data_IF_682928252715
#
_entry.id   IF_682928252715
#
_cell.length_a   1.000
_cell.length_b   1.000
_cell.length_c   1.000
_cell.angle_alpha   90.00
_cell.angle_beta   90.00
_cell.angle_gamma   90.00
#
_symmetry.space_group_name_H-M   'P 1'
#
loop_
_entity.id
_entity.type
_entity.pdbx_description
1 polymer ?
#
# COMPACT_ATOMS: atom_id res chain seq x y z
N UNK A 1 99.10 4.35 -1.95
CA UNK A 1 98.40 5.38 -2.03
C UNK A 1 97.19 4.16 -2.74
N UNK A 2 95.97 4.25 -2.00
CA UNK A 2 94.69 3.63 -2.21
C UNK A 2 93.21 4.03 -2.04
N UNK A 3 92.94 4.58 -3.28
CA UNK A 3 91.98 5.23 -3.79
C UNK A 3 90.25 4.83 -3.45
N UNK A 4 89.42 5.07 -2.73
CA UNK A 4 88.34 4.16 -2.62
C UNK A 4 87.25 5.33 -3.11
N UNK A 5 86.99 4.55 -4.21
CA UNK A 5 85.61 5.35 -5.32
C UNK A 5 84.13 4.76 -4.46
N UNK A 6 83.82 5.81 -4.11
CA UNK A 6 82.61 5.74 -3.41
C UNK A 6 81.43 6.22 -4.66
N UNK A 7 81.06 4.48 -4.79
CA UNK A 7 80.16 4.89 -6.19
C UNK A 7 78.30 5.42 -5.53
N UNK A 8 78.25 6.63 -5.98
CA UNK A 8 76.98 7.17 -5.90
C UNK A 8 76.36 6.89 -6.86
N UNK A 9 75.07 6.21 -6.57
CA UNK A 9 74.11 5.69 -7.24
C UNK A 9 73.12 7.11 -7.23
N UNK A 10 72.88 7.34 -9.00
CA UNK A 10 71.95 8.48 -9.40
C UNK A 10 70.32 8.00 -9.14
N UNK A 11 69.67 9.05 -9.02
CA UNK A 11 68.71 8.94 -8.52
C UNK A 11 67.61 8.44 -9.86
N UNK A 12 67.15 7.31 -10.27
CA UNK A 12 66.55 7.12 -11.31
C UNK A 12 65.24 7.65 -11.61
N UNK A 13 64.96 8.25 -12.30
CA UNK A 13 63.73 9.33 -13.14
C UNK A 13 62.83 8.37 -13.15
N UNK A 14 62.18 7.60 -12.88
CA UNK A 14 61.01 6.76 -13.10
C UNK A 14 59.68 8.17 -12.95
N UNK A 15 59.92 8.34 -14.20
CA UNK A 15 58.96 8.72 -15.02
C UNK A 15 57.74 8.71 -16.29
N UNK A 16 56.49 8.94 -15.69
CA UNK A 16 55.83 8.19 -16.34
C UNK A 16 54.58 6.84 -16.07
N UNK A 17 55.21 5.94 -15.32
CA UNK A 17 54.33 4.89 -15.21
C UNK A 17 53.38 4.92 -13.99
N UNK A 18 53.58 6.00 -12.90
CA UNK A 18 52.82 6.12 -12.00
C UNK A 18 51.30 6.83 -12.03
N UNK A 19 51.18 7.21 -13.55
CA UNK A 19 50.06 8.23 -13.85
C UNK A 19 49.20 6.83 -14.75
N UNK A 20 49.49 5.60 -15.41
CA UNK A 20 49.08 4.93 -16.14
C UNK A 20 48.94 3.84 -14.78
N UNK A 21 49.28 3.72 -14.21
CA UNK A 21 49.23 2.76 -12.91
C UNK A 21 47.96 3.25 -11.65
N UNK A 22 48.11 4.24 -11.55
CA UNK A 22 46.87 5.26 -11.09
C UNK A 22 45.61 5.14 -12.10
N UNK A 23 45.50 5.55 -12.99
CA UNK A 23 44.56 5.19 -14.00
C UNK A 23 43.71 3.97 -14.32
N UNK A 24 44.62 2.92 -14.00
CA UNK A 24 44.19 1.53 -13.80
C UNK A 24 43.58 1.42 -12.98
N UNK A 25 44.32 0.89 -11.92
CA UNK A 25 43.44 0.83 -9.95
C UNK A 25 42.28 1.67 -10.18
N UNK A 26 42.15 3.07 -10.17
CA UNK A 26 41.04 3.90 -10.63
C UNK A 26 39.87 2.85 -11.25
N UNK A 27 40.12 2.68 -12.35
CA UNK A 27 39.51 2.24 -13.56
C UNK A 27 39.07 0.78 -12.72
N UNK A 28 39.59 -0.21 -12.31
CA UNK A 28 39.32 -1.30 -11.89
C UNK A 28 38.46 -0.83 -10.44
N UNK A 29 38.58 0.13 -9.57
CA UNK A 29 38.16 0.53 -8.65
C UNK A 29 36.53 0.77 -8.76
N UNK A 30 36.24 1.79 -9.58
CA UNK A 30 35.35 1.75 -10.77
C UNK A 30 34.13 0.70 -11.07
N UNK A 31 34.68 0.03 -11.59
CA UNK A 31 33.93 -1.22 -11.77
C UNK A 31 33.36 -2.30 -11.11
N UNK A 32 34.16 -2.42 -9.75
CA UNK A 32 33.68 -2.93 -9.19
C UNK A 32 33.13 -1.78 -8.09
N UNK A 33 33.23 -0.57 -7.67
CA UNK A 33 31.91 -0.16 -7.24
C UNK A 33 30.71 -0.10 -8.07
N UNK A 34 31.12 -0.16 -9.70
CA UNK A 34 29.18 -0.10 -10.42
C UNK A 34 28.75 -1.20 -10.35
N UNK A 35 29.70 -2.47 -10.25
CA UNK A 35 29.19 -3.58 -10.06
C UNK A 35 27.99 -3.67 -8.73
N UNK A 36 28.37 -3.09 -7.89
CA UNK A 36 27.83 -2.88 -6.65
C UNK A 36 26.21 -2.25 -6.59
N UNK A 37 26.04 -1.04 -7.35
CA UNK A 37 25.45 -0.36 -7.54
C UNK A 37 23.98 -0.89 -8.16
N UNK A 38 23.80 -1.93 -9.10
CA UNK A 38 22.74 -2.48 -9.69
C UNK A 38 22.00 -3.64 -8.60
N UNK A 39 22.51 -3.95 -7.56
CA UNK A 39 22.21 -4.56 -6.51
C UNK A 39 21.11 -3.76 -5.82
N UNK A 40 21.89 -2.28 -5.51
CA UNK A 40 21.00 -1.17 -4.90
C UNK A 40 19.89 -0.52 -5.33
N UNK A 41 19.99 -0.14 -6.45
CA UNK A 41 19.05 0.65 -7.58
C UNK A 41 18.19 -0.55 -7.82
N UNK A 42 17.73 -2.25 -7.47
CA UNK A 42 17.10 -3.48 -7.29
C UNK A 42 16.46 -3.44 -6.11
N UNK A 43 17.38 -2.91 -5.29
CA UNK A 43 16.58 -2.70 -3.65
C UNK A 43 15.76 -1.33 -3.28
N UNK A 44 15.97 -0.39 -3.93
CA UNK A 44 16.12 1.13 -4.32
C UNK A 44 14.21 0.72 -5.21
N UNK A 45 14.21 -0.12 -5.94
CA UNK A 45 13.29 -0.31 -6.93
C UNK A 45 11.83 -1.15 -6.02
N UNK A 46 12.06 -1.88 -4.92
CA UNK A 46 11.73 -2.76 -4.26
C UNK A 46 11.13 -1.82 -3.28
N UNK A 47 12.07 -1.68 -2.63
CA UNK A 47 11.58 -0.60 -0.99
C UNK A 47 10.96 0.23 -1.58
N UNK A 48 10.79 1.36 -2.97
CA UNK A 48 9.91 2.20 -2.84
C UNK A 48 8.45 1.34 -4.01
N UNK A 49 8.65 0.30 -4.12
CA UNK A 49 6.83 -0.25 -4.46
C UNK A 49 6.16 -0.86 -3.00
N UNK A 50 7.52 -1.45 -2.71
CA UNK A 50 6.65 -1.67 -0.53
C UNK A 50 6.26 -0.67 -0.53
N UNK A 51 6.50 0.74 -0.39
CA UNK A 51 5.77 2.10 0.07
C UNK A 51 4.76 2.65 -0.65
N UNK A 52 5.13 2.28 -1.90
CA UNK A 52 3.73 2.75 -2.38
C UNK A 52 2.60 1.88 -1.99
N UNK A 53 2.66 0.22 -1.93
CA UNK A 53 1.79 -0.07 -1.33
C UNK A 53 1.40 -0.04 -0.32
N UNK A 54 2.11 0.08 0.96
CA UNK A 54 1.71 0.60 2.28
C UNK A 54 1.21 1.73 2.39
N UNK A 55 1.20 2.62 1.63
CA UNK A 55 0.45 4.39 1.31
C UNK A 55 -0.74 3.92 0.96
N UNK A 56 -1.07 3.11 -0.02
CA UNK A 56 -2.39 3.08 -0.57
C UNK A 56 -3.17 1.66 0.14
N UNK A 57 -2.75 0.95 0.90
CA UNK A 57 -2.90 0.64 2.24
C UNK A 57 -3.77 1.38 3.47
N UNK A 58 -2.72 2.23 3.76
CA UNK A 58 -3.17 3.49 5.15
C UNK A 58 -3.98 4.18 4.70
N UNK A 59 -4.14 5.02 3.39
CA UNK A 59 -4.97 5.47 2.39
C UNK A 59 -5.87 4.55 2.85
N UNK A 60 -6.68 3.57 2.26
CA UNK A 60 -7.64 3.08 2.03
C UNK A 60 -8.08 3.14 4.05
N UNK A 61 -7.77 2.52 4.41
CA UNK A 61 -7.83 1.82 6.02
C UNK A 61 -8.55 3.93 6.44
N UNK A 62 -7.71 4.95 6.27
CA UNK A 62 -8.23 5.83 6.88
C UNK A 62 -9.64 6.61 6.11
N UNK A 63 -10.14 6.44 4.88
CA UNK A 63 -11.04 6.60 4.08
C UNK A 63 -11.53 5.85 4.84
N UNK A 64 -11.66 4.55 4.88
CA UNK A 64 -12.61 3.42 5.15
C UNK A 64 -13.51 3.83 6.59
N UNK A 65 -12.45 4.22 7.86
CA UNK A 65 -12.62 5.36 9.04
C UNK A 65 -13.31 6.10 8.79
N UNK A 66 -13.11 7.01 8.26
CA UNK A 66 -14.03 8.31 7.85
C UNK A 66 -15.71 8.01 6.78
N UNK A 67 -15.33 7.29 6.27
CA UNK A 67 -16.60 6.96 5.57
C UNK A 67 -18.03 6.35 7.11
N UNK A 68 -16.93 5.21 7.47
CA UNK A 68 -17.98 4.51 8.92
C UNK A 68 -18.36 5.93 10.14
N UNK A 69 -17.56 6.05 9.92
CA UNK A 69 -17.93 7.59 11.02
C UNK A 69 -18.70 8.54 10.45
N UNK A 70 -19.35 8.58 9.44
CA UNK A 70 -20.09 9.62 8.81
C UNK A 70 -21.72 8.64 9.08
N UNK A 71 -22.32 9.61 10.07
CA UNK A 71 -23.45 9.29 10.73
C UNK A 71 -24.68 8.45 9.59
N UNK A 72 -24.23 9.25 8.36
CA UNK A 72 -25.83 9.00 7.26
C UNK A 72 -25.50 7.42 7.13
N UNK A 73 -24.45 6.60 6.86
CA UNK A 73 -24.34 5.47 6.73
C UNK A 73 -24.47 4.55 8.12
N UNK A 74 -24.64 4.85 9.53
CA UNK A 74 -24.77 4.23 10.32
C UNK A 74 -25.86 4.35 10.81
N UNK A 75 -26.55 5.35 10.72
CA UNK A 75 -28.11 5.49 11.42
C UNK A 75 -29.28 5.08 9.93
N UNK A 76 -28.77 4.40 9.21
CA UNK A 76 -29.74 4.16 7.83
C UNK A 76 -30.29 5.56 7.11
N UNK A 77 -29.80 6.33 6.70
CA UNK A 77 -29.85 7.50 6.52
C UNK A 77 -29.45 7.53 5.02
N UNK A 78 -28.71 6.72 5.03
CA UNK A 78 -27.77 6.99 3.69
C UNK A 78 -28.82 6.47 2.31
N UNK A 79 -29.43 6.73 1.06
CA UNK A 79 -29.42 6.27 0.32
C UNK A 79 -29.27 5.15 -0.36
N UNK A 80 -27.56 4.93 -0.30
CA UNK A 80 -27.15 3.61 -0.38
C UNK A 80 -26.86 2.66 -0.28
N UNK A 81 -27.68 2.49 1.62
CA UNK A 81 -28.07 1.48 1.92
C UNK A 81 -29.39 0.94 1.73
N UNK A 82 -30.45 2.01 1.48
CA UNK A 82 -31.83 2.21 1.07
C UNK A 82 -31.68 1.51 -0.20
N UNK A 83 -30.87 1.87 -1.26
CA UNK A 83 -30.59 1.04 -2.65
C UNK A 83 -30.24 -0.52 -2.53
N UNK A 84 -29.05 -0.66 -1.35
CA UNK A 84 -28.83 -2.11 -1.71
C UNK A 84 -30.18 -2.65 -0.66
N UNK A 85 -31.02 -2.34 0.28
CA UNK A 85 -31.90 -2.81 0.55
C UNK A 85 -32.97 -3.48 -0.52
N UNK A 86 -33.29 -2.63 -1.26
CA UNK A 86 -34.27 -2.55 -2.42
C UNK A 86 -33.31 -3.32 -3.60
N UNK A 87 -32.32 -3.94 -3.92
CA UNK A 87 -31.54 -3.97 -5.06
C UNK A 87 -31.37 -5.74 -4.24
N UNK A 88 -31.67 -6.28 -3.24
CA UNK A 88 -31.90 -7.44 -2.55
C UNK A 88 -30.69 -7.93 -1.83
N UNK A 89 -30.60 -8.83 -1.24
CA UNK A 89 -29.65 -10.17 -0.29
C UNK A 89 -28.20 -10.25 -1.66
N UNK A 90 -26.80 -9.98 -1.18
CA UNK A 90 -26.06 -10.51 -1.71
C UNK A 90 -25.82 -9.11 -3.22
N UNK A 91 -26.46 -8.28 -3.23
CA UNK A 91 -26.48 -7.82 -4.51
C UNK A 91 -26.06 -6.07 -4.03
N UNK A 92 -24.96 -5.96 -4.73
CA UNK A 92 -24.11 -4.16 -4.49
C UNK A 92 -24.99 -3.54 -4.88
N UNK A 93 -24.96 -2.53 -3.88
CA UNK A 93 -25.55 -0.85 -3.93
C UNK A 93 -24.87 -0.31 -5.59
N UNK A 94 -25.30 0.84 -6.19
CA UNK A 94 -24.26 1.83 -7.02
C UNK A 94 -23.27 2.37 -5.98
N UNK A 95 -22.27 2.66 -7.00
CA UNK A 95 -20.96 2.89 -6.53
C UNK A 95 -20.77 4.29 -6.24
N UNK A 96 -20.44 4.68 -5.14
CA UNK A 96 -20.20 6.16 -4.88
C UNK A 96 -18.62 6.78 -4.83
N UNK A 97 -18.83 7.40 -5.45
CA UNK A 97 -17.05 8.16 -5.27
C UNK A 97 -17.10 9.19 -4.69
N UNK A 98 -15.87 9.12 -3.25
CA UNK A 98 -15.13 9.70 -2.20
C UNK A 98 -13.78 10.42 -3.24
N UNK A 99 -13.86 11.76 -3.03
CA UNK A 99 -13.00 12.85 -3.35
C UNK A 99 -12.54 13.90 -2.19
N UNK A 100 -12.67 13.24 -0.93
CA UNK A 100 -12.12 14.20 -0.25
C UNK A 100 -10.88 14.04 0.88
N UNK A 101 -9.82 13.27 -0.36
CA UNK A 101 -8.62 13.43 -0.23
C UNK A 101 -7.17 14.25 -0.27
N UNK A 102 -6.58 14.97 0.73
CA UNK A 102 -5.19 15.75 0.50
C UNK A 102 -4.26 15.06 -0.56
N UNK A 103 -4.36 13.93 -0.89
CA UNK A 103 -3.26 13.55 -2.08
C UNK A 103 -4.91 12.95 -3.29
N UNK A 104 -3.78 12.76 -4.36
CA UNK A 104 -4.94 12.19 -5.37
C UNK A 104 -5.14 10.76 -5.08
N UNK A 105 -5.62 10.48 -3.84
CA UNK A 105 -6.49 9.48 -4.27
C UNK A 105 -8.03 9.27 -4.65
N UNK A 106 -8.35 8.88 -5.20
CA UNK A 106 -9.89 8.45 -6.30
C UNK A 106 -10.20 7.23 -5.66
N UNK A 107 -11.50 7.04 -4.75
CA UNK A 107 -12.09 6.11 -3.76
C UNK A 107 -13.46 6.07 -4.41
N UNK A 108 -13.55 4.75 -4.45
CA UNK A 108 -15.08 4.19 -4.20
C UNK A 108 -15.60 3.28 -3.63
N UNK A 109 -16.65 3.22 -2.95
CA UNK A 109 -17.30 2.01 -2.02
C UNK A 109 -19.07 1.92 -2.50
N UNK A 110 -19.12 0.65 -2.22
CA UNK A 110 -20.45 0.10 -2.64
C UNK A 110 -20.74 -1.02 -1.27
N UNK A 111 -21.78 -0.56 -1.16
CA UNK A 111 -22.40 -1.38 -0.21
C UNK A 111 -23.75 -2.83 -0.59
N UNK A 112 -23.41 -4.01 0.16
CA UNK A 112 -24.34 -5.43 -0.03
C UNK A 112 -25.21 -5.36 1.18
N UNK A 113 -26.27 -5.64 0.98
CA UNK A 113 -27.53 -6.35 2.02
C UNK A 113 -26.77 -7.75 2.37
N UNK A 114 -26.82 -8.13 3.60
CA UNK A 114 -26.39 -9.42 3.89
C UNK A 114 -27.49 -10.51 4.35
N UNK A 115 -28.62 -9.09 4.55
CA UNK A 115 -29.92 -9.71 5.58
C UNK A 115 -30.18 -9.78 6.80
N UNK A 116 -30.86 -9.99 7.62
CA UNK A 116 -31.37 -9.87 8.78
C UNK A 116 -30.86 -11.21 9.46
N UNK A 117 -30.15 -10.99 10.69
CA UNK A 117 -29.76 -11.53 11.87
C UNK A 117 -31.33 -12.16 12.91
N UNK A 118 -31.95 -12.66 11.83
CA UNK A 118 -33.46 -13.80 12.48
C UNK A 118 -32.85 -14.93 12.80
N UNK A 119 -32.89 -15.61 14.07
CA UNK A 119 -32.73 -16.48 14.46
C UNK A 119 -33.68 -17.73 13.56
N UNK A 120 -33.40 -18.36 13.46
CA UNK A 120 -34.21 -19.66 12.85
C UNK A 120 -34.82 -20.33 13.38
N UNK A 121 -36.45 -19.56 13.55
CA UNK A 121 -37.57 -20.73 14.20
C UNK A 121 -38.40 -21.84 13.78
N UNK A 122 -38.05 -23.25 13.64
CA UNK A 122 -38.68 -23.97 13.29
C UNK A 122 -39.93 -23.84 13.28
N UNK A 123 -40.82 -24.02 12.26
CA UNK A 123 -42.77 -24.16 12.83
C UNK A 123 -43.14 -24.59 13.71
N UNK A 124 -43.77 -24.30 14.50
CA UNK A 124 -43.97 -25.06 16.37
C UNK A 124 -42.74 -24.88 17.35
N UNK A 125 -41.93 -24.15 17.03
CA UNK A 125 -40.47 -24.27 18.12
C UNK A 125 -40.84 -23.33 18.98
N UNK A 126 -41.42 -22.93 20.10
CA UNK A 126 -41.71 -22.02 21.12
C UNK A 126 -40.09 -21.60 21.63
N UNK A 127 -38.90 -21.38 20.92
CA UNK A 127 -38.26 -20.43 21.44
C UNK A 127 -38.57 -19.04 22.05
N UNK A 128 -38.50 -18.09 23.26
CA UNK A 128 -38.47 -17.27 23.85
C UNK A 128 -37.27 -16.53 22.99
N UNK A 129 -37.86 -15.48 22.17
CA UNK A 129 -37.45 -14.38 21.20
C UNK A 129 -36.98 -13.81 21.41
N UNK A 130 -35.78 -13.72 21.52
CA UNK A 130 -34.67 -12.86 22.01
C UNK A 130 -35.32 -11.44 21.73
N UNK A 131 -35.79 -10.25 23.10
CA UNK A 131 -36.03 -9.32 22.61
C UNK A 131 -35.00 -8.62 21.29
N UNK A 132 -34.45 -8.94 21.73
CA UNK A 132 -33.68 -7.67 20.12
C UNK A 132 -33.98 -8.19 18.68
N UNK A 133 -34.24 -6.52 18.28
CA UNK A 133 -35.06 -6.60 17.15
C UNK A 133 -33.91 -7.26 15.53
N UNK A 134 -34.41 -7.68 14.81
CA UNK A 134 -33.81 -8.10 13.94
C UNK A 134 -32.95 -7.64 13.50
N UNK A 135 -31.82 -7.53 12.96
CA UNK A 135 -30.51 -6.54 12.96
C UNK A 135 -30.11 -6.73 11.37
N UNK A 136 -30.47 -5.73 10.47
CA UNK A 136 -30.26 -5.45 8.72
C UNK A 136 -28.52 -5.54 9.32
N UNK A 137 -27.83 -6.32 8.67
CA UNK A 137 -26.26 -6.77 8.26
C UNK A 137 -25.87 -6.16 6.48
N UNK A 138 -24.93 -5.52 6.95
CA UNK A 138 -24.59 -4.62 5.34
C UNK A 138 -22.58 -5.06 5.56
N UNK A 139 -22.12 -5.07 4.29
CA UNK A 139 -21.21 -5.66 3.77
C UNK A 139 -20.61 -4.16 3.25
N UNK A 140 -19.43 -3.14 3.64
CA UNK A 140 -19.35 -2.35 2.98
C UNK A 140 -17.89 -2.64 2.42
N UNK A 141 -17.64 -2.41 0.91
CA UNK A 141 -16.61 -3.15 0.18
C UNK A 141 -16.13 -1.30 -0.11
N UNK A 142 -14.68 -1.07 -0.22
CA UNK A 142 -13.88 0.72 -0.40
C UNK A 142 -12.91 -0.09 -1.63
N UNK A 143 -13.08 0.11 -2.34
CA UNK A 143 -11.67 0.59 -3.20
C UNK A 143 -11.36 1.63 -3.77
N UNK A 144 -10.09 1.94 -3.18
CA UNK A 144 -8.79 3.03 -3.36
C UNK A 144 -7.96 2.86 -4.57
N UNK A 145 -7.59 4.02 -5.76
CA UNK A 145 -6.55 3.94 -6.42
C UNK A 145 -5.84 5.59 -6.50
N UNK A 146 -4.46 5.54 -6.69
CA UNK A 146 -3.76 6.67 -6.53
C UNK A 146 -3.45 7.27 -7.92
N UNK A 147 -3.79 7.90 -7.99
CA UNK A 147 -3.66 8.25 -9.43
C UNK A 147 -1.95 9.16 -10.08
N UNK A 148 -1.02 8.78 -8.86
CA UNK A 148 0.19 8.80 -9.29
C UNK A 148 1.08 7.33 -9.47
N UNK A 149 0.88 6.54 -8.61
CA UNK A 149 1.21 5.28 -8.51
C UNK A 149 0.52 4.33 -9.61
N UNK A 150 -1.18 4.27 -9.73
CA UNK A 150 -1.96 3.58 -10.07
C UNK A 150 -1.89 2.44 -9.36
N UNK A 151 -1.41 2.31 -7.77
CA UNK A 151 -1.63 1.45 -6.58
C UNK A 151 -2.77 1.65 -6.01
N UNK A 152 -3.66 0.42 -6.32
CA UNK A 152 -5.17 0.29 -5.45
C UNK A 152 -5.46 -0.92 -4.72
N UNK A 153 -6.06 -0.40 -3.53
CA UNK A 153 -6.41 -1.17 -2.75
C UNK A 153 -8.07 -1.44 -2.37
N UNK A 154 -8.27 -2.86 -2.05
CA UNK A 154 -9.46 -3.35 -2.27
C UNK A 154 -9.74 -3.48 -0.49
N UNK A 155 -10.41 -3.21 -0.17
CA UNK A 155 -11.26 -3.58 1.61
C UNK A 155 -12.62 -3.98 1.51
N UNK A 156 -12.63 -4.46 2.69
CA UNK A 156 -13.97 -4.98 2.93
C UNK A 156 -14.26 -5.28 4.43
N UNK A 157 -15.75 -4.47 4.90
CA UNK A 157 -15.68 -4.77 6.20
C UNK A 157 -17.55 -4.73 5.88
N UNK A 158 -17.30 -5.85 7.10
CA UNK A 158 -19.26 -5.94 7.62
C UNK A 158 -19.83 -5.00 9.14
N UNK A 159 -20.71 -4.54 8.35
CA UNK A 159 -21.21 -3.86 10.02
C UNK A 159 -22.37 -3.96 9.91
N UNK A 160 -23.30 -3.74 10.95
CA UNK A 160 -25.07 -3.23 11.51
C UNK A 160 -24.87 -1.81 12.11
N UNK A 161 -25.82 -1.10 11.49
CA UNK A 161 -26.20 -0.22 11.46
C UNK A 161 -27.41 0.08 12.74
N UNK A 162 -26.97 0.76 13.84
CA UNK A 162 -27.66 1.23 15.07
C UNK A 162 -29.24 1.91 15.09
#
# INVERSE_FOLDING_TARGET
>A
MKKNLTVRKLPHKEQGAVLVVSLIVLLVVTLLGVGGLETAVFQERMAANAQNKNQSFQDTASLLEDILRDEAIVHKKATVLHDAVVRGVGEPSSAVSYDGVTDPVSAKYVVTYMGENSPFVREGEETSIPSDLPRQRFELELATENARTEAGTKHIQGFTPY
#
